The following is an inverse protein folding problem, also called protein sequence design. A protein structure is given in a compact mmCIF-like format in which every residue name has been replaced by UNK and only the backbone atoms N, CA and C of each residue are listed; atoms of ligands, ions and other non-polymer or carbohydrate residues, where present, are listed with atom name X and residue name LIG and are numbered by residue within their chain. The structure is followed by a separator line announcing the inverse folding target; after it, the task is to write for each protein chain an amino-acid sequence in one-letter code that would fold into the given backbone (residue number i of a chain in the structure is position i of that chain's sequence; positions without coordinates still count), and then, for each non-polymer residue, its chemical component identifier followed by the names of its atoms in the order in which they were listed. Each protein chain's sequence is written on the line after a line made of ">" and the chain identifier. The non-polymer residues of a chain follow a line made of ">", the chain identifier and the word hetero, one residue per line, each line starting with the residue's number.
data_IF_465161263325
#
_entry.id   IF_465161263325
#
_cell.length_a   1.000
_cell.length_b   1.000
_cell.length_c   1.000
_cell.angle_alpha   90.00
_cell.angle_beta   90.00
_cell.angle_gamma   90.00
#
_symmetry.space_group_name_H-M   'P 1'
#
loop_
_entity.id
_entity.type
_entity.pdbx_description
1 polymer ?
#
# COMPACT_ATOMS: atom_id res chain seq x y z
N UNK A 1 -13.95 24.29 -3.32
CA UNK A 1 -14.10 23.37 -4.09
C UNK A 1 -13.51 23.46 -6.01
N UNK A 2 -14.75 24.18 -6.11
CA UNK A 2 -15.16 24.39 -7.83
C UNK A 2 -13.96 25.10 -8.72
N UNK A 3 -13.37 26.09 -7.99
CA UNK A 3 -12.46 27.03 -8.77
C UNK A 3 -11.30 25.98 -8.87
N UNK A 4 -10.84 25.28 -7.96
CA UNK A 4 -9.76 24.69 -7.56
C UNK A 4 -9.56 23.24 -9.06
N UNK A 5 -10.84 23.16 -9.15
CA UNK A 5 -11.13 21.65 -10.35
C UNK A 5 -11.35 21.91 -11.13
N UNK A 6 -11.76 23.35 -11.57
CA UNK A 6 -11.72 23.89 -12.96
C UNK A 6 -9.64 24.28 -13.25
N UNK A 7 -9.51 23.69 -12.87
CA UNK A 7 -7.62 23.96 -12.96
C UNK A 7 -7.09 22.69 -13.45
N UNK A 8 -7.95 21.53 -12.86
CA UNK A 8 -7.36 20.09 -13.33
C UNK A 8 -8.03 19.53 -14.29
N UNK A 9 -7.04 19.63 -15.38
CA UNK A 9 -7.48 18.47 -16.63
C UNK A 9 -6.85 17.34 -16.60
N UNK A 10 -7.76 16.22 -17.02
CA UNK A 10 -7.69 14.81 -17.68
C UNK A 10 -7.12 15.12 -18.73
N UNK A 11 -5.42 14.72 -18.77
CA UNK A 11 -4.61 14.45 -20.12
C UNK A 11 -4.37 13.21 -20.88
N UNK A 12 -4.90 12.23 -21.85
CA UNK A 12 -3.95 11.37 -22.42
C UNK A 12 -2.94 11.72 -23.33
N UNK A 13 -1.93 11.21 -23.56
CA UNK A 13 -1.11 10.97 -23.98
C UNK A 13 -0.48 9.34 -24.74
N UNK A 14 -0.10 10.05 -25.90
CA UNK A 14 0.75 8.13 -26.31
C UNK A 14 2.12 8.26 -26.33
N UNK A 15 2.89 7.96 -25.34
CA UNK A 15 4.75 7.70 -25.47
C UNK A 15 5.16 6.57 -26.08
N UNK A 16 3.65 6.03 -26.64
CA UNK A 16 4.75 5.15 -27.70
C UNK A 16 5.52 5.42 -28.98
N UNK A 17 5.21 6.97 -29.15
CA UNK A 17 5.11 6.66 -30.82
C UNK A 17 6.77 7.66 -30.95
N UNK A 18 6.99 7.72 -30.00
CA UNK A 18 8.87 8.43 -29.90
C UNK A 18 9.55 7.34 -29.49
N UNK A 19 9.27 6.21 -29.30
CA UNK A 19 10.29 4.97 -27.85
C UNK A 19 10.63 3.72 -28.93
N UNK A 20 11.56 4.07 -30.02
CA UNK A 20 12.99 3.18 -30.06
C UNK A 20 13.47 3.37 -28.97
N UNK A 21 14.37 2.28 -27.89
CA UNK A 21 14.95 2.85 -26.64
C UNK A 21 16.83 2.97 -27.31
N UNK A 22 16.74 2.63 -28.68
CA UNK A 22 17.84 3.24 -29.67
C UNK A 22 17.74 4.67 -30.38
N UNK A 23 18.67 5.26 -30.55
CA UNK A 23 18.68 6.53 -31.79
C UNK A 23 18.10 5.94 -32.62
N UNK A 24 17.02 6.66 -32.89
CA UNK A 24 17.21 6.37 -34.81
C UNK A 24 17.54 7.58 -35.42
N UNK A 25 18.63 7.58 -35.92
CA UNK A 25 19.19 8.65 -36.84
C UNK A 25 18.14 8.49 -38.10
N UNK A 26 17.52 9.71 -38.48
CA UNK A 26 16.65 9.56 -39.81
C UNK A 26 15.15 8.96 -39.91
N UNK A 27 14.72 9.91 -39.56
CA UNK A 27 13.08 9.64 -40.98
C UNK A 27 11.75 11.00 -40.35
N UNK A 28 12.02 11.82 -40.85
CA UNK A 28 10.70 12.29 -40.86
C UNK A 28 9.55 13.07 -40.28
N UNK A 29 8.99 14.43 -39.64
CA UNK A 29 8.11 14.62 -39.46
C UNK A 29 7.33 14.09 -38.02
N UNK A 30 7.70 14.24 -37.05
CA UNK A 30 6.97 14.07 -35.50
C UNK A 30 5.75 14.59 -35.41
N UNK A 31 4.37 14.18 -36.00
CA UNK A 31 3.21 13.96 -35.67
C UNK A 31 2.95 14.22 -34.42
N UNK A 32 3.36 15.44 -33.62
CA UNK A 32 3.17 15.35 -32.40
C UNK A 32 2.12 16.28 -31.68
N UNK A 33 0.94 15.12 -31.01
CA UNK A 33 -0.37 16.08 -30.62
C UNK A 33 -0.18 17.36 -30.44
N UNK A 34 -0.96 17.97 -30.49
CA UNK A 34 -0.99 19.47 -29.71
C UNK A 34 -1.19 19.70 -28.34
N UNK A 35 -1.89 18.49 -28.07
CA UNK A 35 -1.36 18.18 -26.07
C UNK A 35 -0.01 18.10 -25.86
N UNK A 36 0.59 17.09 -26.60
CA UNK A 36 2.07 16.85 -26.40
C UNK A 36 2.82 17.90 -26.31
N UNK A 37 2.86 18.80 -27.75
CA UNK A 37 3.37 20.36 -27.82
C UNK A 37 3.32 21.24 -26.64
N UNK A 38 1.91 21.33 -26.11
CA UNK A 38 1.10 22.51 -25.05
C UNK A 38 2.22 21.27 -23.64
N UNK A 39 2.41 20.43 -23.48
CA UNK A 39 2.93 19.70 -22.14
C UNK A 39 4.11 20.00 -22.30
N UNK A 40 4.93 19.58 -23.19
CA UNK A 40 6.53 19.67 -23.82
C UNK A 40 6.72 21.74 -23.21
N UNK A 41 5.98 22.55 -23.95
CA UNK A 41 6.20 24.27 -23.63
C UNK A 41 5.75 24.33 -22.38
N UNK A 42 5.04 23.57 -21.65
CA UNK A 42 4.56 24.54 -20.44
C UNK A 42 4.71 23.70 -19.37
N UNK A 43 5.18 22.74 -19.15
CA UNK A 43 5.31 22.15 -17.95
C UNK A 43 6.58 22.37 -16.92
N UNK A 44 6.46 22.53 -16.31
CA UNK A 44 7.38 23.20 -15.24
C UNK A 44 8.04 22.52 -13.80
N UNK A 45 6.60 21.85 -13.20
CA UNK A 45 6.87 20.62 -12.14
C UNK A 45 6.19 18.96 -12.75
N UNK A 46 6.88 17.40 -12.57
CA UNK A 46 6.06 16.77 -12.77
C UNK A 46 6.04 15.55 -11.39
N UNK A 47 5.07 15.46 -10.55
CA UNK A 47 4.81 14.61 -9.97
C UNK A 47 4.47 13.59 -10.75
N UNK A 48 5.42 12.72 -10.82
CA UNK A 48 5.34 11.04 -11.21
C UNK A 48 5.15 9.94 -10.17
N UNK A 49 4.12 9.49 -9.76
CA UNK A 49 3.05 9.05 -8.67
C UNK A 49 2.68 7.91 -9.85
N UNK A 50 3.04 7.44 -10.98
CA UNK A 50 3.01 6.14 -11.72
C UNK A 50 3.58 4.87 -10.91
N UNK A 51 2.35 3.93 -10.34
CA UNK A 51 2.73 2.75 -10.57
C UNK A 51 1.65 1.71 -10.26
N UNK A 52 2.05 0.66 -10.39
CA UNK A 52 1.37 -0.10 -10.32
C UNK A 52 1.37 -1.14 -8.41
N UNK A 53 0.39 -0.87 -7.87
CA UNK A 53 1.12 -0.96 -6.56
C UNK A 53 0.15 -2.46 -6.25
N UNK A 54 -0.05 -3.27 -7.19
CA UNK A 54 -0.63 -4.50 -6.80
C UNK A 54 0.15 -5.19 -6.51
N UNK A 55 0.77 -6.32 -5.27
CA UNK A 55 1.49 -7.41 -4.79
C UNK A 55 1.84 -8.33 -4.98
N UNK A 56 0.43 -9.03 -6.19
CA UNK A 56 0.32 -10.33 -6.62
C UNK A 56 0.13 -9.81 -8.42
N UNK A 57 0.75 -8.85 -8.80
CA UNK A 57 0.76 -8.52 -10.10
C UNK A 57 2.09 -8.96 -10.48
N UNK A 58 2.33 -9.66 -11.90
CA UNK A 58 3.12 -10.34 -12.83
C UNK A 58 4.62 -9.36 -12.89
N UNK A 59 5.82 -10.26 -12.86
CA UNK A 59 6.53 -9.10 -12.70
C UNK A 59 7.29 -8.42 -14.00
N UNK A 60 6.61 -8.67 -14.71
CA UNK A 60 6.22 -8.36 -16.59
C UNK A 60 5.41 -6.91 -16.06
N UNK A 61 4.32 -6.90 -15.93
CA UNK A 61 3.80 -5.61 -16.09
C UNK A 61 3.96 -5.11 -15.27
N UNK A 62 4.42 -5.42 -13.92
CA UNK A 62 4.82 -4.51 -12.59
C UNK A 62 6.53 -3.95 -13.11
N UNK A 63 7.58 -4.84 -13.99
CA UNK A 63 8.58 -3.53 -14.07
C UNK A 63 8.15 -2.78 -15.88
N UNK A 64 7.13 -2.95 -16.68
CA UNK A 64 6.20 -2.46 -17.96
C UNK A 64 6.25 -1.19 -17.11
N UNK A 65 5.26 -1.12 -16.51
CA UNK A 65 4.63 -0.01 -16.02
C UNK A 65 5.97 0.70 -15.37
N UNK A 66 6.14 0.53 -13.59
CA UNK A 66 6.90 0.72 -12.74
C UNK A 66 8.47 1.24 -13.50
N UNK A 67 8.85 0.58 -14.05
CA UNK A 67 10.43 1.02 -14.62
C UNK A 67 9.64 1.62 -16.28
N UNK A 68 9.75 0.65 -17.11
CA UNK A 68 9.30 1.09 -18.41
C UNK A 68 8.72 2.28 -18.58
N UNK A 69 6.98 2.23 -18.13
CA UNK A 69 6.61 3.53 -18.14
C UNK A 69 6.96 5.41 -17.38
N UNK A 70 7.91 4.83 -16.33
CA UNK A 70 8.83 5.95 -15.95
C UNK A 70 9.72 6.28 -16.58
N UNK A 71 10.36 5.77 -17.50
CA UNK A 71 11.23 6.14 -18.73
C UNK A 71 10.90 6.82 -19.51
N UNK A 72 9.71 6.53 -19.89
CA UNK A 72 8.77 7.16 -21.18
C UNK A 72 8.14 8.58 -20.75
N UNK A 73 7.74 8.72 -19.54
CA UNK A 73 7.70 10.02 -18.69
C UNK A 73 8.43 11.12 -18.61
N UNK A 74 10.26 10.28 -18.02
CA UNK A 74 11.45 10.99 -18.17
C UNK A 74 12.03 11.87 -19.41
N UNK A 75 11.61 10.88 -20.66
CA UNK A 75 12.08 10.80 -21.70
C UNK A 75 11.69 12.15 -22.19
N UNK A 76 10.02 12.17 -22.01
CA UNK A 76 9.39 12.93 -22.37
C UNK A 76 10.13 14.79 -21.49
N UNK A 77 10.36 14.28 -20.41
CA UNK A 77 10.36 15.41 -19.22
C UNK A 77 12.18 15.72 -19.81
N UNK A 78 13.06 15.25 -20.15
CA UNK A 78 13.86 15.91 -21.13
C UNK A 78 13.95 17.02 -22.02
N UNK A 79 13.15 17.00 -23.20
CA UNK A 79 12.61 17.47 -24.15
C UNK A 79 11.58 19.00 -23.20
N UNK A 80 11.73 18.82 -22.05
CA UNK A 80 10.67 20.19 -21.33
C UNK A 80 11.80 21.37 -21.57
N UNK A 81 11.83 22.33 -21.81
CA UNK A 81 12.32 23.74 -21.67
C UNK A 81 12.26 24.60 -20.31
N UNK A 82 10.80 24.61 -20.04
CA UNK A 82 10.64 25.17 -18.27
C UNK A 82 11.00 24.34 -17.43
N UNK A 83 11.28 22.92 -17.09
CA UNK A 83 11.24 21.77 -16.00
C UNK A 83 12.12 22.19 -15.20
N UNK A 84 11.35 22.47 -13.81
CA UNK A 84 12.23 23.03 -12.83
C UNK A 84 12.42 21.89 -11.64
N UNK A 85 11.60 20.86 -11.66
CA UNK A 85 11.62 19.67 -10.71
C UNK A 85 10.59 18.77 -10.91
N UNK A 86 11.16 17.34 -10.92
CA UNK A 86 10.65 15.61 -10.99
C UNK A 86 10.57 15.40 -9.85
N UNK A 87 9.51 15.29 -8.63
CA UNK A 87 9.44 14.32 -7.87
C UNK A 87 8.90 12.83 -8.76
N UNK A 88 9.95 11.62 -8.60
CA UNK A 88 9.60 10.46 -8.51
C UNK A 88 9.06 9.75 -7.04
N UNK A 89 7.54 9.28 -7.04
CA UNK A 89 7.00 8.76 -5.57
C UNK A 89 7.52 6.99 -6.39
N UNK A 90 8.28 6.70 -5.21
CA UNK A 90 9.05 5.38 -5.06
C UNK A 90 8.17 4.73 -3.64
N UNK A 91 8.97 4.14 -3.28
CA UNK A 91 8.39 3.53 -1.77
C UNK A 91 9.32 3.16 -0.55
N UNK A 92 9.51 3.67 0.69
CA UNK A 92 10.20 3.16 1.57
C UNK A 92 10.77 1.80 1.57
N UNK A 93 9.65 0.90 1.07
CA UNK A 93 10.09 -0.79 1.02
C UNK A 93 10.51 -0.69 -0.36
N UNK A 94 11.58 0.14 -0.94
CA UNK A 94 12.13 -0.45 -2.20
C UNK A 94 13.88 -1.33 -2.30
N UNK A 95 13.93 -0.95 -0.93
CA UNK A 95 14.75 -1.49 -0.15
C UNK A 95 14.70 -2.31 1.11
N UNK A 96 13.37 -2.71 1.33
CA UNK A 96 13.08 -3.52 2.88
C UNK A 96 13.82 -5.02 2.75
N UNK A 97 14.72 -5.41 1.93
CA UNK A 97 15.63 -6.52 1.99
C UNK A 97 16.76 -6.32 3.11
N UNK A 98 16.86 -5.18 3.12
CA UNK A 98 18.18 -4.53 4.24
C UNK A 98 17.56 -4.39 5.60
N UNK A 99 18.41 -3.73 6.71
CA UNK A 99 17.36 -3.76 7.65
C UNK A 99 17.93 -1.99 7.97
N UNK A 100 19.06 -1.33 7.39
CA UNK A 100 19.07 -0.08 7.85
C UNK A 100 19.23 0.75 6.14
N UNK A 101 18.11 1.59 5.89
CA UNK A 101 17.54 2.36 4.35
C UNK A 101 18.59 3.65 5.21
N UNK A 102 19.51 4.05 4.24
CA UNK A 102 19.57 5.43 3.88
C UNK A 102 19.29 6.05 2.91
N UNK A 103 19.49 7.27 2.76
CA UNK A 103 18.55 8.31 1.69
C UNK A 103 19.62 8.31 0.80
N UNK A 104 19.32 7.12 0.18
CA UNK A 104 20.44 6.94 -1.42
C UNK A 104 19.33 5.97 -2.41
N UNK A 105 19.77 6.32 -3.25
CA UNK A 105 19.57 4.92 -4.83
C UNK A 105 21.14 4.01 -3.95
N UNK A 106 20.24 2.39 -4.30
CA UNK A 106 20.83 1.06 -3.89
C UNK A 106 20.82 0.62 -5.55
N UNK A 107 22.04 0.72 -6.06
CA UNK A 107 22.39 0.11 -7.10
C UNK A 107 22.51 -1.37 -7.27
N UNK A 108 22.30 -2.25 -6.28
CA UNK A 108 22.52 -3.29 -6.08
C UNK A 108 21.45 -4.62 -6.48
N UNK A 109 21.26 -4.51 -8.13
CA UNK A 109 20.08 -4.93 -8.89
C UNK A 109 20.78 -5.86 -9.25
N UNK A 110 20.24 -7.60 -9.78
CA UNK A 110 21.01 -8.33 -10.02
C UNK A 110 21.48 -8.69 -11.43
N UNK A 111 20.49 -7.63 -12.07
CA UNK A 111 20.56 -7.19 -13.60
C UNK A 111 20.68 -6.01 -13.68
N UNK A 112 21.04 -5.76 -15.11
CA UNK A 112 20.64 -4.45 -15.19
C UNK A 112 19.63 -3.54 -15.90
N UNK A 113 18.76 -2.46 -15.28
CA UNK A 113 17.99 -2.28 -16.09
C UNK A 113 17.01 -2.62 -17.35
N UNK A 114 18.11 -2.14 -18.39
CA UNK A 114 17.88 -1.92 -19.99
C UNK A 114 17.97 -3.46 -20.36
N UNK A 115 18.36 -4.34 -19.55
CA UNK A 115 18.28 -5.98 -20.19
C UNK A 115 17.23 -6.08 -19.42
N UNK A 116 16.71 -6.39 -18.05
CA UNK A 116 15.58 -5.91 -17.74
C UNK A 116 14.12 -5.40 -18.52
N UNK A 117 14.50 -4.52 -18.55
CA UNK A 117 13.35 -3.58 -20.10
C UNK A 117 13.32 -4.56 -21.46
N UNK A 118 13.89 -5.27 -21.83
CA UNK A 118 14.65 -6.07 -23.25
C UNK A 118 13.79 -7.51 -22.79
N UNK A 119 14.17 -7.96 -21.83
CA UNK A 119 13.50 -9.42 -21.45
C UNK A 119 12.07 -9.07 -21.17
N UNK A 120 11.26 -8.36 -21.03
CA UNK A 120 10.31 -7.99 -20.34
C UNK A 120 9.12 -7.72 -21.92
N UNK A 121 9.98 -6.91 -22.80
CA UNK A 121 9.63 -6.40 -24.44
C UNK A 121 9.71 -8.21 -24.84
N UNK A 122 10.43 -9.25 -24.64
CA UNK A 122 10.78 -10.68 -25.62
C UNK A 122 10.05 -11.38 -24.87
N UNK A 123 9.80 -11.52 -23.96
CA UNK A 123 9.30 -12.01 -23.06
C UNK A 123 7.62 -12.69 -23.08
N UNK A 124 7.22 -13.51 -23.03
CA UNK A 124 5.52 -13.36 -22.29
C UNK A 124 5.30 -13.86 -20.89
N UNK A 125 4.32 -12.90 -20.72
CA UNK A 125 3.91 -13.33 -18.81
C UNK A 125 4.55 -14.52 -18.11
N UNK A 126 3.93 -15.43 -18.91
CA UNK A 126 4.18 -17.04 -18.33
C UNK A 126 5.21 -16.90 -18.25
N UNK A 127 6.27 -17.12 -19.63
CA UNK A 127 8.03 -17.00 -19.53
C UNK A 127 8.53 -16.02 -18.59
N UNK A 128 8.25 -14.76 -18.08
CA UNK A 128 8.51 -13.92 -17.21
C UNK A 128 8.57 -14.38 -15.61
N UNK A 129 7.61 -14.81 -15.79
CA UNK A 129 6.94 -15.43 -14.18
C UNK A 129 7.84 -16.79 -13.99
N UNK A 130 7.97 -17.68 -14.98
CA UNK A 130 9.29 -18.61 -14.70
C UNK A 130 10.40 -18.56 -13.94
N UNK A 131 10.96 -17.40 -14.43
CA UNK A 131 12.12 -16.49 -14.21
C UNK A 131 12.06 -15.64 -13.44
N UNK A 132 10.87 -15.64 -12.68
CA UNK A 132 10.54 -14.75 -11.54
C UNK A 132 11.97 -14.67 -10.49
N UNK A 133 12.45 -15.41 -10.31
CA UNK A 133 13.25 -16.01 -9.39
C UNK A 133 14.69 -15.25 -9.57
N UNK A 134 14.64 -15.28 -10.67
CA UNK A 134 16.13 -14.61 -11.27
C UNK A 134 16.42 -13.42 -11.27
N UNK A 135 15.16 -12.48 -10.88
CA UNK A 135 15.62 -11.44 -10.76
C UNK A 135 15.04 -10.65 -9.65
N UNK A 136 14.13 -11.20 -8.39
CA UNK A 136 13.74 -10.56 -7.48
C UNK A 136 14.72 -10.58 -6.20
N UNK A 137 15.69 -11.63 -6.66
CA UNK A 137 16.82 -12.01 -5.19
C UNK A 137 16.32 -11.75 -4.25
N UNK A 138 16.66 -11.00 -2.85
CA UNK A 138 15.94 -11.41 -1.50
C UNK A 138 14.90 -10.14 -1.48
N UNK A 139 13.87 -9.76 -2.57
CA UNK A 139 12.73 -9.00 -2.72
C UNK A 139 11.68 -9.94 -1.79
N UNK A 140 10.70 -9.31 -1.31
CA UNK A 140 10.00 -10.03 -0.68
C UNK A 140 8.57 -9.93 -2.24
N UNK A 141 8.85 -8.93 -2.71
CA UNK A 141 7.34 -8.69 -4.24
C UNK A 141 8.00 -8.71 -5.21
N UNK A 142 7.51 -8.69 -6.25
CA UNK A 142 7.31 -7.94 -7.63
C UNK A 142 7.22 -6.21 -7.20
N UNK A 143 6.53 -5.81 -6.92
CA UNK A 143 6.65 -4.09 -6.62
C UNK A 143 7.39 -3.68 -6.14
N UNK A 144 8.04 -4.35 -4.56
CA UNK A 144 9.04 -3.66 -4.28
C UNK A 144 10.10 -3.47 -4.87
N UNK A 145 10.62 -4.84 -5.68
CA UNK A 145 11.40 -4.54 -6.63
C UNK A 145 11.42 -4.02 -8.00
N UNK A 146 10.51 -3.65 -8.37
CA UNK A 146 9.88 -2.88 -9.84
C UNK A 146 10.57 -1.14 -9.20
N UNK A 147 9.86 -0.88 -8.04
CA UNK A 147 10.36 0.58 -7.49
C UNK A 147 12.11 0.73 -7.48
N UNK A 148 12.50 -0.59 -6.60
CA UNK A 148 14.21 -0.32 -6.63
C UNK A 148 14.58 -0.32 -8.18
N UNK A 149 14.31 -1.26 -9.38
CA UNK A 149 14.68 -1.00 -10.36
C UNK A 149 14.08 0.05 -11.25
N UNK A 150 13.08 1.09 -10.93
CA UNK A 150 13.06 2.11 -11.62
C UNK A 150 14.11 3.53 -10.88
N UNK A 151 14.55 3.69 -9.29
CA UNK A 151 15.23 4.28 -8.51
C UNK A 151 16.54 4.15 -9.24
N UNK A 152 16.97 3.13 -9.63
CA UNK A 152 18.47 2.51 -10.12
C UNK A 152 18.14 3.39 -11.71
N UNK A 153 17.43 3.29 -12.78
CA UNK A 153 17.21 3.58 -14.03
C UNK A 153 17.30 4.95 -13.73
N UNK A 154 16.54 5.58 -12.78
CA UNK A 154 16.62 7.33 -12.40
C UNK A 154 17.96 7.69 -12.21
N UNK A 155 19.02 7.28 -11.32
CA UNK A 155 20.11 7.40 -11.18
C UNK A 155 20.75 7.21 -12.65
N UNK A 156 20.91 6.33 -13.22
CA UNK A 156 21.82 6.30 -14.72
C UNK A 156 21.51 6.77 -15.31
N UNK A 157 20.16 7.21 -15.97
CA UNK A 157 20.00 7.60 -17.36
C UNK A 157 19.43 9.31 -17.07
N UNK A 158 19.10 9.30 -15.66
CA UNK A 158 18.48 10.81 -15.89
C UNK A 158 18.48 11.26 -14.82
N UNK A 159 19.92 11.43 -13.81
CA UNK A 159 20.10 12.39 -12.57
C UNK A 159 20.44 13.67 -13.12
N UNK A 160 20.82 14.20 -14.61
CA UNK A 160 20.70 15.23 -14.75
C UNK A 160 20.14 16.16 -14.70
N UNK A 161 19.01 15.87 -14.77
CA UNK A 161 17.46 16.30 -14.34
C UNK A 161 17.25 16.78 -13.04
N UNK A 162 16.25 17.85 -13.31
CA UNK A 162 15.94 18.31 -11.53
C UNK A 162 15.21 17.43 -10.78
N UNK A 163 15.64 16.24 -10.66
CA UNK A 163 14.76 14.78 -10.11
C UNK A 163 15.32 14.58 -8.82
N UNK A 164 14.13 14.00 -8.15
CA UNK A 164 14.63 13.59 -6.90
C UNK A 164 13.68 12.41 -6.22
N UNK A 165 13.82 11.75 -5.41
CA UNK A 165 13.09 10.11 -5.26
C UNK A 165 12.21 10.22 -3.61
N UNK A 166 11.32 10.43 -4.00
CA UNK A 166 10.13 10.67 -2.35
C UNK A 166 9.90 8.96 -2.07
N UNK A 167 9.96 8.38 -1.33
CA UNK A 167 10.02 6.80 -0.37
C UNK A 167 8.69 7.35 0.56
N UNK A 168 7.51 7.36 0.22
CA UNK A 168 6.46 7.14 1.51
C UNK A 168 6.36 5.80 1.86
N UNK A 169 5.75 5.70 3.14
CA UNK A 169 5.88 4.28 3.83
C UNK A 169 4.01 3.87 3.73
N UNK A 170 3.84 3.17 4.50
CA UNK A 170 2.03 2.95 4.19
C UNK A 170 0.93 3.92 4.17
N UNK A 171 0.90 4.70 3.15
CA UNK A 171 0.11 5.79 2.74
C UNK A 171 -1.15 5.22 3.24
N UNK A 172 -2.20 5.88 4.11
CA UNK A 172 -3.76 5.30 5.00
C UNK A 172 -4.43 6.52 4.35
N UNK A 173 -5.75 6.11 4.92
CA UNK A 173 -6.94 7.94 4.46
C UNK A 173 -6.01 9.19 5.02
N UNK A 174 -7.01 9.89 4.38
CA UNK A 174 -6.57 11.29 4.79
C UNK A 174 -7.23 11.77 5.96
N UNK A 175 -5.96 12.38 7.16
CA UNK A 175 -6.58 12.75 8.14
C UNK A 175 -7.28 14.37 8.23
N UNK A 176 -6.75 15.47 7.31
CA UNK A 176 -7.63 16.57 7.25
C UNK A 176 -8.04 16.69 5.85
N UNK A 177 -7.22 16.76 5.05
CA UNK A 177 -7.66 17.17 3.70
C UNK A 177 -8.00 16.33 2.75
N UNK A 178 -8.31 16.51 1.99
CA UNK A 178 -9.39 17.27 1.50
C UNK A 178 -10.78 17.82 2.54
N UNK A 179 -11.17 15.91 2.98
CA UNK A 179 -11.34 15.56 3.87
C UNK A 179 -11.38 14.42 5.10
N UNK A 180 -11.84 14.39 6.13
CA UNK A 180 -11.15 13.46 6.76
C UNK A 180 -11.43 12.03 7.02
N UNK A 181 -10.90 11.36 6.55
CA UNK A 181 -10.99 9.19 6.58
C UNK A 181 -11.55 9.37 4.78
N UNK A 182 -11.08 9.75 4.03
CA UNK A 182 -10.89 9.84 2.31
C UNK A 182 -9.91 8.97 2.04
N UNK A 183 -10.40 8.25 1.21
CA UNK A 183 -9.87 6.79 0.81
C UNK A 183 -10.24 6.32 -0.36
N UNK A 184 -10.09 6.34 -1.54
CA UNK A 184 -10.88 5.43 -2.61
C UNK A 184 -9.88 4.15 -2.65
N UNK A 185 -9.01 3.50 -2.03
CA UNK A 185 -8.92 1.66 -2.16
C UNK A 185 -8.57 1.30 -0.45
N UNK A 186 -8.76 -0.29 -0.44
CA UNK A 186 -8.78 -1.04 0.67
C UNK A 186 -7.06 -1.42 0.77
N UNK A 187 -6.04 -1.40 -0.07
CA UNK A 187 -4.87 -1.45 -0.01
C UNK A 187 -4.08 -1.86 1.21
N UNK A 188 -3.23 -2.77 1.76
CA UNK A 188 -2.70 -3.48 2.59
C UNK A 188 -3.54 -3.31 3.67
N UNK A 189 -2.94 -2.60 4.93
CA UNK A 189 -3.52 -2.84 5.99
C UNK A 189 -5.65 -1.56 6.21
N UNK A 190 -4.98 -1.24 5.57
CA UNK A 190 -6.98 -0.92 5.35
C UNK A 190 -7.89 -2.04 5.00
N UNK A 191 -7.40 -2.88 4.47
CA UNK A 191 -8.24 -4.34 3.56
C UNK A 191 -8.13 -5.35 4.38
N UNK A 192 -7.17 -5.74 5.43
CA UNK A 192 -7.01 -6.30 6.73
C UNK A 192 -7.47 -6.13 7.99
N UNK A 193 -7.42 -4.27 8.12
CA UNK A 193 -8.30 -3.91 9.18
C UNK A 193 -9.90 -3.85 9.02
N UNK A 194 -10.25 -3.33 8.09
CA UNK A 194 -12.01 -3.82 7.34
C UNK A 194 -12.05 -5.25 7.29
N UNK A 195 -11.56 -6.17 7.41
CA UNK A 195 -12.05 -7.43 6.94
C UNK A 195 -11.95 -8.11 8.52
N UNK A 196 -11.14 -7.76 9.34
CA UNK A 196 -11.24 -8.30 10.62
C UNK A 196 -12.62 -7.28 10.97
N UNK A 197 -12.55 -6.06 11.28
CA UNK A 197 -13.82 -5.88 11.43
C UNK A 197 -15.37 -6.37 11.07
N UNK A 198 -15.61 -6.56 10.34
CA UNK A 198 -16.36 -7.56 9.24
C UNK A 198 -16.37 -9.07 9.92
N UNK A 199 -15.08 -9.24 10.65
CA UNK A 199 -15.64 -10.30 11.53
C UNK A 199 -15.14 -11.65 10.45
N UNK A 200 -14.41 -11.42 9.52
CA UNK A 200 -13.69 -12.32 8.31
C UNK A 200 -12.46 -12.82 8.55
N UNK A 201 -11.56 -12.08 9.46
CA UNK A 201 -10.11 -12.02 9.88
C UNK A 201 -10.31 -12.06 11.44
N UNK A 202 -9.87 -13.21 11.84
CA UNK A 202 -9.57 -13.25 13.41
C UNK A 202 -7.79 -13.48 13.33
N UNK A 203 -7.46 -14.07 12.88
CA UNK A 203 -5.78 -14.15 12.93
C UNK A 203 -4.94 -13.60 12.07
N UNK A 204 -4.14 -12.93 12.37
CA UNK A 204 -3.03 -11.52 11.27
C UNK A 204 -1.80 -12.20 11.86
N UNK A 205 -0.67 -12.70 10.81
CA UNK A 205 0.57 -13.00 10.85
C UNK A 205 1.17 -11.60 11.07
N UNK A 206 1.59 -11.30 12.36
CA UNK A 206 2.29 -10.21 12.42
C UNK A 206 2.61 -9.84 13.77
N UNK A 207 3.86 -9.33 13.65
CA UNK A 207 4.59 -8.47 15.05
C UNK A 207 3.45 -7.19 15.83
N UNK A 208 2.68 -7.28 16.96
CA UNK A 208 1.84 -6.08 18.01
C UNK A 208 3.16 -5.35 18.25
N UNK A 209 4.42 -5.37 18.42
CA UNK A 209 5.09 -4.49 18.89
C UNK A 209 5.30 -3.76 17.95
N UNK A 210 5.66 -4.42 16.89
CA UNK A 210 6.29 -4.05 15.57
C UNK A 210 5.62 -2.59 14.93
N UNK A 211 6.37 -1.65 14.57
CA UNK A 211 6.05 -0.45 13.52
C UNK A 211 5.38 -0.54 12.67
N UNK A 212 4.30 0.10 12.35
CA UNK A 212 3.58 -0.05 11.41
C UNK A 212 4.07 0.49 10.03
N UNK A 213 4.55 1.91 10.45
CA UNK A 213 5.06 2.83 9.57
C UNK A 213 3.48 3.33 8.16
N UNK A 214 2.92 4.03 9.24
CA UNK A 214 1.25 3.93 8.55
C UNK A 214 1.43 5.60 8.13
N UNK A 215 1.18 6.55 7.31
CA UNK A 215 1.03 8.04 7.13
C UNK A 215 -0.14 8.33 6.43
N UNK A 216 -0.70 9.82 7.10
CA UNK A 216 -2.00 9.72 5.89
C UNK A 216 -1.74 10.82 4.66
N UNK A 217 -2.40 10.02 3.75
CA UNK A 217 -2.34 10.35 2.37
C UNK A 217 -1.71 12.16 2.01
N UNK A 218 -2.85 13.26 2.94
CA UNK A 218 -2.55 14.31 2.62
C UNK A 218 -1.05 15.23 3.53
N UNK A 219 -0.54 14.15 4.28
CA UNK A 219 0.19 14.58 4.69
C UNK A 219 1.53 13.97 3.57
N UNK A 220 1.39 12.87 3.07
CA UNK A 220 2.20 12.63 2.47
C UNK A 220 2.19 13.26 1.17
N UNK A 221 0.95 14.05 0.54
CA UNK A 221 0.66 15.00 -0.68
C UNK A 221 1.85 16.41 -0.24
N UNK A 222 1.62 16.97 0.92
CA UNK A 222 1.90 18.23 1.23
C UNK A 222 3.94 17.70 1.47
N UNK A 223 4.69 16.77 2.03
CA UNK A 223 5.61 16.46 1.65
C UNK A 223 6.54 16.60 0.46
N UNK A 224 5.52 15.06 -0.87
CA UNK A 224 5.96 15.69 -1.84
C UNK A 224 5.82 17.50 -2.37
N UNK A 225 5.07 18.02 -2.56
CA UNK A 225 4.81 19.34 -3.03
C UNK A 225 6.24 19.72 -2.37
N UNK A 226 6.61 20.14 -0.93
CA UNK A 226 7.91 20.42 -0.27
C UNK A 226 9.19 19.94 -1.12
N UNK A 227 9.09 18.59 -1.16
CA UNK A 227 10.39 17.84 -2.24
C UNK A 227 10.30 18.66 -3.27
N UNK A 228 9.84 18.81 -4.16
CA UNK A 228 10.00 19.77 -5.50
C UNK A 228 10.68 20.84 -5.50
N UNK A 229 10.23 21.63 -4.49
CA UNK A 229 10.44 22.43 -4.00
C UNK A 229 11.91 22.69 -3.86
N UNK A 230 12.55 21.46 -3.17
CA UNK A 230 13.88 21.66 -2.70
C UNK A 230 14.75 21.15 -3.60
N UNK A 231 13.94 20.14 -4.59
CA UNK A 231 14.85 19.74 -6.16
C UNK A 231 15.62 20.76 -6.93
N UNK A 232 14.19 21.60 -6.57
CA UNK A 232 14.31 23.30 -7.58
C UNK A 232 15.81 23.40 -7.14
N UNK A 233 15.50 23.80 -5.98
CA UNK A 233 16.46 24.43 -5.29
C UNK A 233 18.26 24.17 -5.04
N UNK A 234 18.04 22.70 -5.12
CA UNK A 234 19.55 21.69 -4.95
C UNK A 234 19.77 21.88 -7.11
N UNK A 235 18.63 21.79 -7.55
CA UNK A 235 19.08 22.08 -8.79
C UNK A 235 20.11 23.48 -9.64
N UNK A 236 19.14 24.47 -9.00
CA UNK A 236 20.16 25.78 -9.06
C UNK A 236 21.30 26.08 -8.76
N UNK A 237 21.42 25.48 -7.42
CA UNK A 237 22.68 25.97 -7.28
C UNK A 237 23.94 24.79 -7.66
N UNK A 238 23.45 23.74 -7.83
CA UNK A 238 24.41 22.60 -8.96
C UNK A 238 24.54 23.65 -10.13
N UNK A 239 23.54 24.34 -11.36
CA UNK A 239 24.17 24.74 -12.15
C UNK A 239 24.42 26.14 -12.43
N UNK A 240 24.33 27.20 -11.07
CA UNK A 240 25.17 28.15 -10.50
C UNK A 240 26.43 27.89 -9.94
N UNK A 241 27.13 26.86 -10.00
CA UNK A 241 28.46 26.23 -9.28
C UNK A 241 28.57 27.23 -7.65
N UNK A 242 27.37 27.18 -6.85
CA UNK A 242 27.53 28.17 -5.35
C UNK A 242 27.28 26.87 -5.02
N UNK A 243 27.75 25.47 -5.17
CA UNK A 243 27.16 24.73 -3.61
C UNK A 243 28.67 24.73 -3.19
N UNK A 244 28.67 24.74 -1.86
CA UNK A 244 29.54 25.12 -1.04
C UNK A 244 30.46 23.43 -0.97
N UNK A 245 31.57 23.72 -0.49
CA UNK A 245 32.44 22.20 -0.24
C UNK A 245 31.49 21.44 1.15
N UNK A 246 31.31 22.08 2.20
CA UNK A 246 30.19 21.08 2.97
C UNK A 246 29.45 20.52 2.33
N UNK A 247 28.44 20.99 1.36
CA UNK A 247 27.45 20.63 0.34
C UNK A 247 27.67 19.50 -0.49
N UNK A 248 28.61 19.36 -0.70
CA UNK A 248 29.74 18.60 -1.95
C UNK A 248 29.93 17.16 -1.27
N UNK A 249 30.72 17.30 -0.02
CA UNK A 249 30.38 15.88 0.90
C UNK A 249 28.84 15.30 1.11
N UNK A 250 27.88 15.78 1.16
CA UNK A 250 26.20 15.16 1.09
C UNK A 250 25.88 15.95 -0.28
N UNK A 251 26.34 16.13 -1.42
CA UNK A 251 25.80 16.57 -2.52
C UNK A 251 25.32 15.13 -2.97
N UNK A 252 24.76 14.42 -2.49
CA UNK A 252 23.86 13.56 -3.72
C UNK A 252 22.91 13.97 -4.53
N UNK A 253 23.73 14.12 -5.70
CA UNK A 253 23.30 14.10 -7.37
C UNK A 253 21.40 13.80 -7.41
N UNK A 254 21.51 12.77 -6.84
CA UNK A 254 19.90 12.65 -6.87
C UNK A 254 19.42 12.45 -5.30
N UNK A 255 18.93 14.00 -4.71
CA UNK A 255 18.15 13.55 -3.87
C UNK A 255 16.91 12.51 -3.21
N UNK A 256 17.05 12.09 -2.33
CA UNK A 256 16.19 11.24 -1.82
C UNK A 256 15.56 10.84 -0.51
N UNK A 257 14.06 11.01 -0.19
CA UNK A 257 13.43 11.59 0.58
C UNK A 257 13.07 10.53 1.15
N UNK A 258 13.08 9.92 2.01
CA UNK A 258 12.67 8.77 2.94
C UNK A 258 11.55 9.08 4.33
N UNK A 259 10.64 9.45 3.60
CA UNK A 259 9.48 9.84 4.39
C UNK A 259 9.17 8.77 5.56
N UNK A 260 9.44 9.43 6.96
CA UNK A 260 9.45 8.34 7.74
C UNK A 260 9.63 9.46 9.10
N UNK A 261 9.18 8.91 10.26
CA UNK A 261 8.81 9.76 11.51
C UNK A 261 9.16 8.79 12.68
N UNK A 262 9.96 8.14 13.07
CA UNK A 262 10.33 7.01 13.50
C UNK A 262 9.57 6.81 15.29
N UNK A 263 9.57 8.46 16.00
CA UNK A 263 9.27 8.57 17.26
C UNK A 263 7.64 8.68 17.40
N UNK A 264 6.95 9.03 15.75
CA UNK A 264 5.42 9.16 15.93
C UNK A 264 5.03 8.06 15.25
N UNK A 265 5.65 6.82 15.22
CA UNK A 265 4.99 5.57 13.99
C UNK A 265 4.53 5.07 14.72
N UNK A 266 3.08 4.46 14.91
CA UNK A 266 2.25 3.67 15.69
C UNK A 266 3.06 1.61 15.58
N UNK A 267 2.53 1.05 16.34
CA UNK A 267 2.71 -0.06 16.36
C UNK A 267 1.42 -0.55 15.72
N UNK A 268 1.70 -2.16 15.31
CA UNK A 268 0.20 -2.83 14.61
C UNK A 268 -0.60 -3.49 15.57
N UNK A 269 -0.23 -3.33 17.29
CA UNK A 269 -0.91 -3.76 18.21
C UNK A 269 -2.21 -2.19 18.29
N UNK A 270 -1.46 -1.06 18.35
CA UNK A 270 -2.10 0.35 18.71
C UNK A 270 -2.58 0.55 17.19
N UNK A 271 -2.21 0.34 16.04
CA UNK A 271 -2.83 0.73 14.92
C UNK A 271 -4.74 -0.39 15.17
N UNK A 272 -4.52 -1.87 15.57
CA UNK A 272 -5.73 -2.65 15.23
C UNK A 272 -6.50 -1.98 16.29
N UNK A 273 -5.70 -1.89 17.75
CA UNK A 273 -6.49 -1.21 18.98
C UNK A 273 -7.24 0.12 18.82
N UNK A 274 -6.84 1.06 18.26
CA UNK A 274 -7.52 2.39 17.93
C UNK A 274 -8.60 2.48 16.95
N UNK A 275 -8.44 1.33 16.18
CA UNK A 275 -9.37 0.74 15.12
C UNK A 275 -11.28 1.16 15.92
N UNK A 276 -11.14 0.98 16.69
CA UNK A 276 -12.48 0.81 17.72
C UNK A 276 -13.22 2.12 17.99
N UNK A 277 -12.51 3.34 17.93
CA UNK A 277 -12.98 4.61 18.07
C UNK A 277 -13.55 4.94 16.85
N UNK A 278 -13.36 4.32 15.45
CA UNK A 278 -14.12 4.77 14.83
C UNK A 278 -15.32 3.68 14.27
N UNK A 279 -16.04 3.11 15.52
CA UNK A 279 -17.11 2.13 16.11
C UNK A 279 -17.87 3.03 16.39
N UNK A 280 -18.28 4.49 15.96
CA UNK A 280 -19.28 5.33 16.15
C UNK A 280 -20.59 4.98 15.94
N UNK A 281 -20.90 4.60 15.27
CA UNK A 281 -22.42 3.72 14.49
C UNK A 281 -22.18 2.37 13.88
N UNK A 282 -23.62 1.88 13.48
CA UNK A 282 -23.69 0.45 13.83
C UNK A 282 -22.82 0.03 12.33
N UNK A 283 -21.69 -0.92 12.43
CA UNK A 283 -21.03 -1.73 11.84
C UNK A 283 -21.94 -2.70 11.20
N UNK A 284 -22.37 -2.21 9.54
CA UNK A 284 -23.15 -3.02 8.95
C UNK A 284 -22.64 -4.66 8.50
N UNK A 285 -23.43 -5.71 8.67
CA UNK A 285 -23.11 -6.76 7.63
C UNK A 285 -21.59 -7.47 8.51
N UNK A 286 -21.56 -7.20 9.88
CA UNK A 286 -20.87 -8.21 10.57
C UNK A 286 -21.38 -9.39 10.61
N UNK A 287 -19.80 -10.64 10.14
CA UNK A 287 -20.59 -11.98 10.02
C UNK A 287 -19.91 -12.32 11.70
N UNK A 288 -19.06 -11.77 12.14
CA UNK A 288 -18.53 -12.47 13.70
C UNK A 288 -18.05 -11.15 14.91
N UNK A 289 -17.68 -10.88 15.59
CA UNK A 289 -17.54 -9.75 17.20
C UNK A 289 -16.21 -9.49 16.16
N UNK A 290 -16.17 -7.84 16.71
CA UNK A 290 -14.23 -7.77 16.31
C UNK A 290 -13.68 -8.23 17.53
N UNK A 291 -13.01 -9.38 16.91
CA UNK A 291 -12.18 -10.16 17.50
C UNK A 291 -10.78 -10.33 16.87
N UNK A 292 -9.83 -10.60 17.11
CA UNK A 292 -8.44 -10.51 16.39
C UNK A 292 -7.27 -11.35 17.52
N UNK A 293 -6.39 -11.93 16.76
CA UNK A 293 -4.78 -12.24 17.38
C UNK A 293 -4.06 -11.62 16.70
N UNK A 294 -2.93 -11.12 16.95
CA UNK A 294 -1.58 -10.54 16.43
C UNK A 294 -0.61 -11.47 16.55
N UNK A 295 0.05 -12.69 15.92
CA UNK A 295 1.01 -13.23 16.17
C UNK A 295 2.25 -13.64 15.42
N UNK A 296 3.34 -13.36 16.09
CA UNK A 296 4.61 -13.47 15.34
C UNK A 296 4.84 -14.53 14.98
N UNK A 297 4.39 -15.95 15.63
CA UNK A 297 5.11 -17.42 15.37
C UNK A 297 4.10 -17.28 14.21
N UNK A 298 4.37 -18.04 13.22
CA UNK A 298 3.87 -18.86 11.74
C UNK A 298 2.92 -19.90 11.90
N UNK A 299 3.73 -20.72 12.92
CA UNK A 299 3.33 -21.77 12.65
C UNK A 299 1.54 -21.92 14.07
N UNK A 300 2.16 -21.09 14.73
CA UNK A 300 0.29 -20.77 15.58
C UNK A 300 -0.17 -20.20 14.95
N UNK A 301 0.06 -18.77 14.32
CA UNK A 301 -0.73 -18.55 12.98
C UNK A 301 -1.36 -19.22 11.76
N UNK A 302 -0.55 -20.28 11.45
CA UNK A 302 -1.21 -21.22 10.38
C UNK A 302 -2.19 -22.06 10.69
N UNK A 303 -1.54 -22.34 12.39
CA UNK A 303 -2.94 -23.60 13.14
C UNK A 303 -4.43 -22.41 13.73
N UNK A 304 -4.20 -21.55 13.93
CA UNK A 304 -4.90 -20.64 14.25
C UNK A 304 -5.79 -20.33 13.25
N UNK A 305 -5.50 -20.18 11.82
CA UNK A 305 -5.56 -19.61 10.11
C UNK A 305 -6.78 -20.70 9.83
N UNK A 306 -6.10 -21.88 10.16
CA UNK A 306 -6.66 -22.81 9.93
C UNK A 306 -8.15 -23.27 10.88
N UNK A 307 -8.43 -22.83 12.10
CA UNK A 307 -9.41 -23.30 12.87
C UNK A 307 -10.37 -21.89 12.83
N UNK A 308 -9.91 -20.98 12.57
CA UNK A 308 -10.77 -19.29 12.83
C UNK A 308 -11.64 -19.37 11.04
N UNK A 309 -10.41 -19.38 9.79
CA UNK A 309 -10.53 -19.23 8.92
C UNK A 309 -11.32 -20.35 7.70
N UNK A 310 -10.38 -21.66 8.37
CA UNK A 310 -10.36 -22.73 6.87
C UNK A 310 -11.62 -22.88 6.83
N UNK A 311 -12.08 -23.90 8.42
CA UNK A 311 -13.22 -24.67 8.89
C UNK A 311 -14.16 -23.95 8.82
N UNK A 312 -14.48 -22.89 9.37
CA UNK A 312 -15.38 -22.24 9.01
C UNK A 312 -16.11 -21.73 7.85
N UNK A 313 -15.24 -21.39 6.71
CA UNK A 313 -15.35 -21.44 5.57
C UNK A 313 -15.96 -22.81 4.68
N UNK A 314 -15.10 -23.51 5.10
CA UNK A 314 -15.75 -25.14 4.63
C UNK A 314 -17.17 -25.15 4.87
N UNK A 315 -17.48 -25.20 6.63
CA UNK A 315 -19.06 -25.40 6.89
C UNK A 315 -19.85 -24.51 6.30
N UNK A 316 -19.46 -23.12 5.95
CA UNK A 316 -20.33 -22.37 4.99
C UNK A 316 -20.32 -22.97 3.46
N UNK A 317 -19.30 -23.11 3.24
CA UNK A 317 -19.91 -23.89 1.74
C UNK A 317 -20.48 -25.29 1.42
N UNK A 318 -19.89 -26.09 2.63
CA UNK A 318 -21.16 -26.85 2.59
C UNK A 318 -22.69 -26.28 2.77
N UNK A 319 -22.71 -25.97 3.79
CA UNK A 319 -24.17 -24.79 3.97
C UNK A 319 -24.90 -24.62 2.74
N UNK A 320 -23.79 -23.66 1.57
CA UNK A 320 -23.95 -23.46 0.74
C UNK A 320 -24.41 -24.58 -0.94
N UNK A 321 -23.53 -25.06 -0.81
CA UNK A 321 -24.36 -26.48 -1.55
C UNK A 321 -25.67 -27.32 -0.79
N UNK A 322 -25.70 -27.23 0.44
CA UNK A 322 -26.97 -27.92 0.59
C UNK A 322 -28.53 -27.15 0.33
N UNK A 323 -28.53 -25.56 0.26
CA UNK A 323 -28.54 -24.72 -0.48
C UNK A 323 -28.82 -24.48 -1.83
N UNK A 324 -28.35 -25.23 -2.70
CA UNK A 324 -28.04 -25.83 -4.03
C UNK A 324 -27.47 -24.41 -4.87
N UNK A 325 -26.39 -23.28 -3.90
CA UNK A 325 -25.39 -22.26 -3.91
C UNK A 325 -24.28 -22.41 -4.63
N UNK A 326 -23.61 -21.87 -5.41
CA UNK A 326 -21.94 -22.03 -5.53
C UNK A 326 -21.35 -21.71 -4.32
N UNK A 327 -20.16 -22.22 -3.88
CA UNK A 327 -19.29 -22.97 -2.43
C UNK A 327 -18.47 -21.47 -3.02
N UNK A 328 -18.34 -20.60 -2.24
CA UNK A 328 -17.46 -19.39 -2.26
C UNK A 328 -16.63 -19.08 -1.21
N UNK A 329 -16.45 -19.64 -0.04
CA UNK A 329 -15.88 -18.93 0.40
C UNK A 329 -14.52 -19.18 1.18
N UNK A 330 -14.53 -20.74 0.44
CA UNK A 330 -13.09 -21.47 0.86
C UNK A 330 -12.33 -20.78 -0.17
N UNK A 331 -12.64 -20.46 -1.10
CA UNK A 331 -11.66 -19.83 -2.01
C UNK A 331 -11.48 -17.99 -2.15
N UNK A 332 -12.04 -17.71 -0.97
CA UNK A 332 -12.26 -16.39 -0.69
C UNK A 332 -11.27 -16.33 0.64
N UNK A 333 -11.41 -17.33 1.34
CA UNK A 333 -10.40 -17.32 2.90
C UNK A 333 -9.03 -17.86 2.15
N UNK A 334 -8.84 -18.45 1.43
CA UNK A 334 -7.78 -19.17 0.38
C UNK A 334 -6.72 -18.13 -0.09
N UNK A 335 -7.12 -16.79 -0.82
CA UNK A 335 -7.26 -15.75 -1.19
C UNK A 335 -6.50 -14.88 0.07
N UNK A 336 -7.30 -14.44 1.10
CA UNK A 336 -7.20 -14.27 2.04
C UNK A 336 -6.05 -14.75 3.25
N UNK A 337 -5.92 -15.72 3.45
CA UNK A 337 -4.51 -17.02 3.85
C UNK A 337 -3.25 -15.79 2.91
N UNK A 338 -3.23 -16.16 1.97
CA UNK A 338 -1.95 -16.02 0.71
C UNK A 338 -1.46 -14.51 1.25
N UNK A 339 -2.81 -13.73 1.04
CA UNK A 339 -2.33 -12.38 1.40
C UNK A 339 -1.75 -11.85 2.44
N UNK A 340 -2.30 -12.64 3.86
CA UNK A 340 -1.74 -11.77 4.90
C UNK A 340 -0.09 -13.09 5.16
N UNK A 341 -0.27 -13.79 4.74
CA UNK A 341 1.31 -14.78 4.43
C UNK A 341 2.20 -13.62 3.86
N UNK A 342 1.43 -12.77 2.50
CA UNK A 342 2.74 -12.18 2.00
C UNK A 342 2.62 -11.08 2.91
N UNK A 343 1.74 -9.78 3.39
CA UNK A 343 1.95 -8.86 4.32
C UNK A 343 2.50 -9.57 5.69
N UNK A 344 2.95 -10.62 6.17
CA UNK A 344 3.31 -11.15 7.32
C UNK A 344 5.07 -10.46 7.06
N UNK A 345 5.60 -10.27 5.77
CA UNK A 345 7.00 -9.62 5.50
C UNK A 345 7.20 -8.50 6.33
N UNK A 346 6.04 -7.49 6.19
CA UNK A 346 6.24 -6.11 6.17
C UNK A 346 5.59 -6.28 8.17
N UNK A 347 4.58 -7.02 8.72
CA UNK A 347 4.39 -7.05 9.84
C UNK A 347 4.62 -7.86 10.74
N UNK A 348 6.13 -8.41 10.13
CA UNK A 348 7.28 -8.87 11.28
C UNK A 348 8.27 -8.20 11.44
N UNK A 349 8.76 -7.47 10.43
CA UNK A 349 10.18 -6.82 10.47
C UNK A 349 10.09 -4.97 10.44
N UNK A 350 11.08 -5.10 11.19
CA UNK A 350 11.26 -3.50 11.58
C UNK A 350 12.77 -2.58 10.96
N UNK A 351 12.79 -1.62 10.53
CA UNK A 351 14.02 -1.01 9.51
C UNK A 351 14.54 0.19 10.78
N UNK A 352 15.41 -0.11 10.60
CA UNK A 352 16.48 1.29 10.84
C UNK A 352 16.66 2.49 9.55
N UNK A 353 15.57 3.48 9.21
CA UNK A 353 15.62 4.45 8.44
C UNK A 353 16.27 5.86 8.57
N UNK A 354 16.79 6.02 7.85
CA UNK A 354 17.51 7.72 7.83
C UNK A 354 16.51 8.46 6.87
N UNK A 355 16.24 9.55 7.37
CA UNK A 355 15.22 10.62 6.86
C UNK A 355 15.77 11.97 7.45
N UNK A 356 16.89 12.60 6.92
CA UNK A 356 17.69 13.40 7.54
C UNK A 356 16.66 14.68 6.39
N UNK A 357 16.69 14.32 5.15
CA UNK A 357 16.44 15.42 3.69
C UNK A 357 15.13 15.62 3.73
N UNK A 358 13.77 14.74 4.87
CA UNK A 358 12.62 15.13 5.25
C UNK A 358 12.48 16.03 6.28
N UNK A 359 13.40 15.55 6.79
CA UNK A 359 13.74 16.86 8.84
C UNK A 359 13.94 17.84 7.98
N UNK A 360 14.54 18.25 7.42
CA UNK A 360 15.78 19.30 6.72
C UNK A 360 14.37 20.12 5.71
N UNK A 361 13.11 19.25 5.06
CA UNK A 361 12.38 20.04 4.18
C UNK A 361 10.95 21.01 5.21
N UNK A 362 10.77 20.78 6.34
CA UNK A 362 10.57 21.96 7.20
C UNK A 362 11.13 22.98 7.48
N UNK A 363 12.59 23.19 7.50
CA UNK A 363 13.49 24.13 7.84
C UNK A 363 13.30 25.02 6.43
N UNK A 364 12.83 24.72 5.18
CA UNK A 364 12.62 25.44 3.94
C UNK A 364 11.57 26.38 3.92
N UNK A 365 10.88 26.23 5.08
CA UNK A 365 9.21 26.36 4.47
C UNK A 365 9.30 27.68 6.25
N UNK A 366 8.54 28.89 5.94
CA UNK A 366 8.27 29.52 7.03
C UNK A 366 7.08 29.55 7.40
N UNK A 367 6.35 29.79 8.45
CA UNK A 367 5.46 29.91 9.19
C UNK A 367 3.99 29.58 8.64
N UNK A 368 3.62 30.31 7.39
CA UNK A 368 2.62 30.31 7.03
C UNK A 368 2.17 29.14 5.98
N UNK A 369 3.50 28.98 5.16
CA UNK A 369 3.88 27.97 4.74
C UNK A 369 3.94 26.34 5.09
N UNK A 370 4.44 26.29 6.26
CA UNK A 370 4.40 24.87 7.34
C UNK A 370 3.15 24.62 7.92
N UNK A 371 2.28 26.12 8.66
CA UNK A 371 0.94 25.55 7.89
C UNK A 371 -0.19 25.02 7.44
N UNK A 372 0.26 25.26 5.99
CA UNK A 372 -0.38 25.23 4.77
C UNK A 372 -0.19 23.82 4.27
N UNK A 373 1.27 23.57 4.49
CA UNK A 373 2.35 22.39 3.60
C UNK A 373 2.42 21.43 4.80
N UNK A 374 1.61 21.19 6.14
CA UNK A 374 1.86 20.30 7.34
C UNK A 374 2.33 18.64 6.48
N UNK A 375 3.22 18.18 7.14
CA UNK A 375 3.93 17.03 6.66
C UNK A 375 4.47 16.31 7.92
N UNK A 376 4.97 16.70 9.32
CA UNK A 376 4.95 16.23 10.62
C UNK A 376 4.13 15.11 11.19
N UNK A 377 4.21 13.99 11.01
CA UNK A 377 3.91 12.86 12.00
C UNK A 377 3.29 13.38 13.61
N UNK A 378 4.51 14.03 13.97
CA UNK A 378 4.17 14.38 15.22
C UNK A 378 3.12 15.15 15.31
N UNK A 379 2.49 16.16 14.76
CA UNK A 379 1.32 16.89 15.26
C UNK A 379 0.16 15.46 15.10
N UNK A 380 -0.16 14.29 14.62
CA UNK A 380 -1.11 13.77 14.51
C UNK A 380 -1.62 13.36 15.31
N UNK A 381 -3.04 13.90 15.72
CA UNK A 381 -3.93 13.13 16.86
C UNK A 381 -4.67 12.03 15.96
N UNK A 382 -3.90 10.75 16.63
CA UNK A 382 -4.23 9.40 16.02
C UNK A 382 -5.20 8.97 16.16
N UNK A 383 -6.03 9.51 18.00
CA UNK A 383 -7.12 8.95 18.02
C UNK A 383 -7.98 9.60 17.55
N UNK A 384 -8.19 10.84 17.10
CA UNK A 384 -9.08 11.23 16.59
C UNK A 384 -8.68 11.48 14.93
N UNK A 385 -7.71 10.73 14.13
CA UNK A 385 -7.64 10.38 13.06
C UNK A 385 -8.63 9.03 12.75
N UNK A 386 -8.50 7.92 13.50
CA UNK A 386 -9.36 6.62 13.84
C UNK A 386 -10.57 6.58 14.05
N UNK A 387 -11.51 7.83 14.59
CA UNK A 387 -12.48 8.24 15.15
C UNK A 387 -13.20 8.30 13.11
N UNK A 388 -12.75 8.93 12.05
CA UNK A 388 -12.92 9.16 11.05
C UNK A 388 -12.53 7.85 9.99
N UNK A 389 -11.58 6.83 10.27
CA UNK A 389 -10.83 6.03 9.51
C UNK A 389 -11.93 4.84 8.61
N UNK A 390 -12.43 4.27 9.87
CA UNK A 390 -13.68 3.45 9.70
C UNK A 390 -15.06 3.65 8.96
N UNK A 391 -15.61 4.79 9.26
CA UNK A 391 -16.62 5.83 8.71
C UNK A 391 -16.38 5.69 7.44
N UNK A 392 -14.83 6.72 6.98
CA UNK A 392 -14.51 6.83 5.72
C UNK A 392 -14.31 6.05 4.87
N UNK A 393 -13.71 4.24 5.20
CA UNK A 393 -13.68 3.57 4.25
C UNK A 393 -15.12 2.75 3.90
N UNK A 394 -15.77 2.55 4.70
CA UNK A 394 -17.19 2.54 4.55
C UNK A 394 -18.17 3.15 3.50
N UNK A 395 -18.05 4.63 3.85
CA UNK A 395 -18.38 5.93 2.82
C UNK A 395 -17.72 5.88 1.67
N UNK A 396 -16.41 5.80 1.71
CA UNK A 396 -15.82 5.72 0.31
C UNK A 396 -15.60 4.36 -0.91
N UNK A 397 -15.19 3.46 -0.27
CA UNK A 397 -14.56 2.37 -0.34
C UNK A 397 -16.02 1.16 -0.72
N UNK A 398 -16.86 1.35 0.19
CA UNK A 398 -18.35 0.63 0.41
C UNK A 398 -19.51 1.44 -0.26
N UNK A 399 -19.45 2.62 -0.75
CA UNK A 399 -20.25 3.56 -0.95
C UNK A 399 -21.85 3.38 -0.35
N UNK A 400 -21.10 3.05 1.25
CA UNK A 400 -22.42 3.22 2.27
C UNK A 400 -22.74 4.62 2.42
N UNK A 401 -23.98 4.82 1.82
CA UNK A 401 -24.65 6.29 2.17
C UNK A 401 -24.57 6.78 4.05
N UNK A 402 -24.25 7.70 4.59
CA UNK A 402 -24.69 8.51 5.28
C UNK A 402 -25.92 7.65 6.29
N UNK A 403 -25.67 6.70 7.13
CA UNK A 403 -26.78 6.18 7.32
C UNK A 403 -27.62 7.23 8.68
N UNK A 404 -28.44 8.10 7.99
CA UNK A 404 -29.47 8.96 8.99
C UNK A 404 -30.07 7.55 9.21
N UNK A 405 -30.62 7.02 10.77
CA UNK A 405 -31.39 6.61 11.37
C UNK A 405 -32.46 5.65 10.64
N UNK A 406 -32.16 4.56 10.25
CA UNK A 406 -32.56 3.19 9.80
C UNK A 406 -32.90 2.13 11.15
N UNK A 407 -34.13 1.92 11.17
CA UNK A 407 -34.90 1.17 12.52
C UNK A 407 -33.81 -0.49 11.88
N UNK A 408 -33.01 -1.14 12.84
CA UNK A 408 -32.91 -2.52 12.48
C UNK A 408 -33.81 -3.44 11.88
N UNK A 409 -33.18 -4.29 10.68
CA UNK A 409 -33.96 -5.25 10.55
C UNK A 409 -33.33 -6.37 10.63
N UNK A 410 -33.33 -7.29 12.01
CA UNK A 410 -32.97 -8.07 12.11
C UNK A 410 -32.53 -9.79 11.44
N UNK A 411 -32.70 -9.35 10.07
CA UNK A 411 -32.17 -10.65 9.22
C UNK A 411 -31.11 -11.07 9.11
N UNK A 412 -30.05 -9.54 8.86
CA UNK A 412 -28.55 -10.20 8.94
C UNK A 412 -27.40 -10.65 10.21
N UNK A 413 -28.25 -10.81 11.75
CA UNK A 413 -27.95 -11.34 12.58
C UNK A 413 -28.14 -12.84 12.86
N UNK A 414 -29.16 -13.44 12.18
CA UNK A 414 -29.63 -14.88 12.17
C UNK A 414 -28.14 -15.83 12.17
N UNK A 415 -27.86 -14.94 10.79
CA UNK A 415 -26.53 -16.19 10.04
C UNK A 415 -25.48 -16.37 11.08
N UNK A 416 -25.05 -14.96 11.67
CA UNK A 416 -24.29 -14.79 12.97
C UNK A 416 -24.53 -15.34 14.46
N UNK A 417 -25.83 -15.47 14.61
CA UNK A 417 -26.03 -16.21 15.64
C UNK A 417 -26.48 -17.43 15.33
N UNK A 418 -26.91 -18.10 14.51
CA UNK A 418 -26.27 -19.36 14.20
C UNK A 418 -25.33 -19.77 14.44
N UNK A 419 -23.80 -19.47 13.90
CA UNK A 419 -22.54 -19.96 13.89
C UNK A 419 -22.24 -19.48 14.76
N UNK A 420 -22.24 -18.74 15.94
CA UNK A 420 -21.94 -18.46 17.16
C UNK A 420 -22.44 -19.51 17.96
N UNK A 421 -23.77 -20.37 17.95
CA UNK A 421 -24.46 -21.27 18.46
C UNK A 421 -23.57 -22.43 18.27
N UNK A 422 -23.23 -22.63 16.67
CA UNK A 422 -23.35 -23.65 16.39
C UNK A 422 -21.41 -24.07 16.52
N UNK A 423 -20.44 -23.08 16.62
CA UNK A 423 -19.12 -22.97 17.13
C UNK A 423 -19.06 -23.70 19.08
N UNK A 424 -19.96 -22.63 19.54
CA UNK A 424 -20.38 -22.95 21.38
C UNK A 424 -20.70 -24.35 21.27
N UNK A 425 -21.95 -24.91 20.69
CA UNK A 425 -21.96 -26.48 20.79
C UNK A 425 -21.11 -27.00 19.86
N UNK A 426 -19.94 -26.84 18.90
CA UNK A 426 -19.03 -28.13 18.68
C UNK A 426 -17.57 -27.77 19.30
N UNK A 427 -17.32 -26.51 20.24
CA UNK A 427 -16.66 -26.68 21.52
C UNK A 427 -16.65 -27.07 22.67
N UNK A 428 -18.42 -27.13 22.76
CA UNK A 428 -19.03 -27.83 23.87
C UNK A 428 -19.03 -29.36 23.45
N UNK A 429 -19.13 -29.73 22.45
CA UNK A 429 -19.02 -31.16 22.47
C UNK A 429 -17.52 -31.63 22.26
N UNK A 430 -16.68 -31.09 21.83
CA UNK A 430 -15.09 -30.95 21.67
C UNK A 430 -14.72 -31.60 23.26
N UNK A 431 -14.95 -30.52 24.17
CA UNK A 431 -14.73 -30.39 25.84
C UNK A 431 -15.53 -31.44 26.39
N UNK A 432 -16.57 -31.50 25.84
CA UNK A 432 -17.45 -33.43 26.26
C UNK A 432 -16.91 -34.52 25.91
N UNK A 433 -16.25 -34.43 24.94
CA UNK A 433 -15.57 -35.86 24.07
C UNK A 433 -14.13 -35.81 24.90
N UNK A 434 -13.66 -34.61 25.30
CA UNK A 434 -12.11 -34.51 25.70
C UNK A 434 -11.77 -34.43 27.17
N UNK A 435 -13.17 -34.56 28.35
CA UNK A 435 -13.20 -35.19 29.63
C UNK A 435 -14.07 -36.22 29.43
N UNK A 436 -14.73 -36.93 28.17
CA UNK A 436 -14.67 -38.14 28.14
C UNK A 436 -13.38 -39.09 27.82
N UNK A 437 -12.31 -39.07 28.68
CA UNK A 437 -11.96 -40.68 29.17
C UNK A 437 -13.40 -41.47 29.97
N UNK A 438 -14.11 -40.79 30.35
CA UNK A 438 -15.36 -41.16 31.72
C UNK A 438 -16.41 -41.15 31.43
N UNK A 439 -16.66 -40.13 30.22
CA UNK A 439 -18.37 -39.89 29.95
C UNK A 439 -19.21 -40.31 28.39
N UNK A 440 -17.95 -41.08 27.52
CA UNK A 440 -18.50 -41.11 26.11
C UNK A 440 -19.45 -41.65 25.62
N UNK A 441 -20.31 -42.73 26.66
CA UNK A 441 -21.63 -43.25 25.77
C UNK A 441 -22.69 -42.26 26.27
N UNK A 442 -22.86 -41.34 27.64
CA UNK A 442 -24.05 -40.52 27.31
C UNK A 442 -24.13 -39.50 26.38
N UNK A 443 -22.81 -39.00 25.68
CA UNK A 443 -23.00 -38.05 24.38
C UNK A 443 -23.61 -38.62 23.57
N UNK A 444 -22.94 -39.73 23.43
CA UNK A 444 -23.41 -40.38 21.95
C UNK A 444 -24.62 -40.53 21.75
N UNK A 445 -25.67 -41.16 22.66
CA UNK A 445 -26.73 -41.49 23.11
C UNK A 445 -28.02 -39.88 22.88
N UNK A 446 -27.36 -39.05 23.41
CA UNK A 446 -28.54 -37.85 23.50
C UNK A 446 -27.83 -36.81 22.16
N UNK A 447 -26.81 -37.21 21.37
CA UNK A 447 -26.53 -36.36 20.57
C UNK A 447 -27.28 -35.57 19.48
N UNK A 448 -28.40 -35.87 19.19
CA UNK A 448 -30.00 -35.32 18.55
C UNK A 448 -30.36 -34.72 19.36
N UNK A 449 -30.65 -34.69 20.50
CA UNK A 449 -31.21 -33.54 21.48
C UNK A 449 -29.93 -32.24 21.94
N UNK A 450 -28.97 -32.64 22.25
CA UNK A 450 -28.04 -31.73 22.08
C UNK A 450 -27.99 -30.80 20.88
N UNK A 451 -28.33 -31.54 19.81
CA UNK A 451 -27.84 -30.75 18.43
C UNK A 451 -29.49 -29.43 18.30
N UNK A 452 -30.53 -30.25 19.22
CA UNK A 452 -31.76 -29.32 18.34
C UNK A 452 -32.35 -27.92 19.51
N UNK A 453 -31.79 -28.54 20.87
CA UNK A 453 -32.32 -26.94 22.20
C UNK A 453 -30.79 -26.59 21.75
#
# INVERSE_FOLDING_TARGET
>A
MDALYAKVEAVQIDLNNGTTLFPRDDMGDDDTSPIEERLLAETEIIFNVLASVKFNESIRNALATNVGGTGKVLQLAKRMPRLRSVVHVSTLYSNCHRTDIEERVYDDIPMDHGMILQLTNALSEQEMDRFQHCFLGPMPNTYTFSKKCAEVMIQKDYSQLPIGIFRPPIVISTYQEPMPGWTDNLNGPSGVCMWTVKGLIHTIWGGAGKRANLVPVDYCVNGIIVAAYDIWRRSRRRVAGTAKAVDEENSQLLPTYNYMYPAFSLTWGKYMDMVHLGFESRLHQMVWNYSYIITSYGPLFRALSFCFHTVPAFVLDVVQRIRRKKPIYRKAMQKTGRFLELMSYFGTREWTIANENVRRLRGLLSADESRLLEFDMGTINWAEYFRTYIPGIRRYCFLEGAVRGDRWKPAANRRFQFMKRLVQKLVWIWVCLRMTRVTSKFVAENLFALLIA
#
